data_IF_999309655360
#
_entry.id   IF_999309655360
#
_cell.length_a   1.000
_cell.length_b   1.000
_cell.length_c   1.000
_cell.angle_alpha   90.00
_cell.angle_beta   90.00
_cell.angle_gamma   90.00
#
_symmetry.space_group_name_H-M   'P 1'
#
loop_
_entity.id
_entity.type
_entity.pdbx_description
1 polymer ?
#
# COMPACT_ATOMS: atom_id res chain seq x y z
N UNK A 1 -4.15 10.66 -26.59
CA UNK A 1 -4.71 9.79 -26.01
C UNK A 1 -4.11 8.51 -25.49
N UNK A 2 -3.46 8.34 -24.48
CA UNK A 2 -2.85 7.13 -24.06
C UNK A 2 -3.63 6.83 -22.79
N UNK A 3 -3.63 5.43 -23.12
CA UNK A 3 -4.63 4.41 -21.61
C UNK A 3 -6.23 4.32 -21.92
N UNK A 4 -6.94 2.86 -22.32
CA UNK A 4 -8.30 3.20 -21.66
C UNK A 4 -9.08 3.58 -20.37
N UNK A 5 -8.16 3.14 -19.19
CA UNK A 5 -8.81 3.65 -17.82
C UNK A 5 -8.54 5.07 -17.42
N UNK A 6 -7.36 5.80 -17.86
CA UNK A 6 -7.37 7.21 -17.24
C UNK A 6 -7.05 7.96 -18.60
N UNK A 7 -8.23 8.99 -18.87
CA UNK A 7 -8.20 10.36 -19.86
C UNK A 7 -7.73 11.48 -18.64
N UNK A 8 -6.68 11.46 -19.14
CA UNK A 8 -6.01 12.92 -18.13
C UNK A 8 -6.74 13.81 -18.67
N UNK A 9 -7.96 14.34 -19.18
CA UNK A 9 -8.71 15.34 -19.18
C UNK A 9 -9.64 15.12 -18.39
N UNK A 10 -9.71 15.11 -16.97
CA UNK A 10 -10.20 14.81 -16.01
C UNK A 10 -10.50 15.49 -14.94
N UNK A 11 -9.53 16.31 -14.97
CA UNK A 11 -9.13 17.42 -13.17
C UNK A 11 -8.60 16.49 -11.97
N UNK A 12 -8.69 16.93 -10.62
CA UNK A 12 -7.97 16.40 -9.60
C UNK A 12 -8.03 14.78 -9.77
N UNK A 13 -7.12 14.08 -9.54
CA UNK A 13 -6.91 12.93 -8.88
C UNK A 13 -8.06 12.08 -8.17
N UNK A 14 -8.00 13.06 -7.07
CA UNK A 14 -9.45 12.38 -6.15
C UNK A 14 -10.85 12.43 -7.24
N UNK A 15 -10.95 13.15 -8.05
CA UNK A 15 -12.30 12.78 -8.70
C UNK A 15 -12.38 11.97 -9.66
N UNK A 16 -10.89 11.17 -9.87
CA UNK A 16 -11.23 10.03 -10.34
C UNK A 16 -11.34 8.41 -10.27
N UNK A 17 -10.77 8.40 -9.30
CA UNK A 17 -11.09 7.23 -8.06
C UNK A 17 -12.82 6.63 -7.79
N UNK A 18 -13.62 7.46 -7.57
CA UNK A 18 -14.87 7.02 -7.74
C UNK A 18 -15.30 6.46 -9.28
N UNK A 19 -14.59 7.22 -10.68
CA UNK A 19 -15.33 6.77 -12.06
C UNK A 19 -14.48 5.44 -12.29
N UNK A 20 -13.90 4.81 -11.27
CA UNK A 20 -13.46 3.64 -11.88
C UNK A 20 -14.79 2.39 -12.27
N UNK A 21 -14.65 1.35 -12.42
CA UNK A 21 -15.95 0.68 -13.02
C UNK A 21 -15.87 -0.16 -11.51
N UNK A 22 -17.09 -0.43 -11.51
CA UNK A 22 -17.26 -1.40 -9.91
C UNK A 22 -16.38 -3.07 -10.36
N UNK A 23 -16.56 -3.21 -11.35
CA UNK A 23 -15.74 -4.43 -11.79
C UNK A 23 -14.38 -4.42 -10.82
N UNK A 24 -13.21 -3.45 -11.40
CA UNK A 24 -12.21 -3.43 -10.95
C UNK A 24 -12.50 -2.64 -9.33
N UNK A 25 -13.12 -1.94 -8.73
CA UNK A 25 -13.28 -2.44 -7.17
C UNK A 25 -13.65 -3.33 -6.46
N UNK A 26 -14.65 -5.00 -7.23
CA UNK A 26 -14.83 -5.77 -6.61
C UNK A 26 -13.25 -6.43 -7.06
N UNK A 27 -12.54 -6.51 -8.00
CA UNK A 27 -12.03 -7.16 -7.76
C UNK A 27 -10.43 -6.66 -6.73
N UNK A 28 -9.88 -5.58 -6.93
CA UNK A 28 -9.20 -4.83 -5.86
C UNK A 28 -9.67 -5.00 -4.50
N UNK A 29 -10.78 -5.29 -3.92
CA UNK A 29 -11.24 -5.64 -2.73
C UNK A 29 -10.84 -7.15 -2.63
N UNK A 30 -11.18 -8.18 -3.43
CA UNK A 30 -10.60 -9.24 -3.67
C UNK A 30 -9.17 -9.61 -3.70
N UNK A 31 -8.36 -8.96 -4.21
CA UNK A 31 -7.36 -9.22 -4.08
C UNK A 31 -6.56 -8.55 -2.22
N UNK A 32 -6.89 -7.61 -1.85
CA UNK A 32 -6.76 -6.76 -0.68
C UNK A 32 -6.72 -7.81 0.46
N UNK A 33 -7.91 -8.97 0.11
CA UNK A 33 -8.77 -9.69 1.30
C UNK A 33 -7.90 -10.55 0.99
N UNK A 34 -7.74 -11.44 0.23
CA UNK A 34 -6.64 -12.19 -0.46
C UNK A 34 -5.55 -11.99 0.60
N UNK A 35 -4.50 -11.15 0.25
CA UNK A 35 -3.30 -10.99 0.49
C UNK A 35 -3.15 -10.55 2.19
N UNK A 36 -4.55 -9.64 2.31
CA UNK A 36 -4.33 -9.21 4.22
C UNK A 36 -5.16 -11.19 4.73
N UNK A 37 -5.73 -12.00 4.06
CA UNK A 37 -5.82 -13.63 4.60
C UNK A 37 -4.20 -13.93 5.07
N UNK A 38 -3.51 -14.14 3.76
CA UNK A 38 -2.25 -14.83 3.88
C UNK A 38 -1.32 -13.74 4.79
N UNK A 39 -1.57 -13.01 5.16
CA UNK A 39 -0.63 -12.16 6.03
C UNK A 39 -1.38 -12.22 7.41
N UNK A 40 -2.43 -12.62 7.68
CA UNK A 40 -3.39 -13.07 8.84
C UNK A 40 -2.86 -14.44 9.17
N UNK A 41 -2.87 -15.45 8.27
CA UNK A 41 -2.49 -16.65 8.22
C UNK A 41 -1.28 -17.16 8.52
N UNK A 42 0.30 -16.02 8.16
CA UNK A 42 1.06 -16.40 8.49
C UNK A 42 1.57 -15.83 10.33
N UNK A 43 0.94 -13.95 10.04
CA UNK A 43 1.42 -13.46 11.07
C UNK A 43 1.08 -13.21 12.44
N UNK A 44 -0.71 -13.65 12.66
CA UNK A 44 -1.27 -13.85 13.79
C UNK A 44 -0.87 -15.49 14.49
N UNK A 45 -1.25 -14.89 16.04
CA UNK A 45 -1.26 -16.66 16.67
C UNK A 45 -2.68 -16.99 16.36
N UNK A 46 -2.54 -18.64 16.12
CA UNK A 46 -3.52 -19.40 16.23
C UNK A 46 -4.87 -18.97 17.16
N UNK A 47 -5.84 -19.72 16.53
CA UNK A 47 -6.99 -19.54 17.48
C UNK A 47 -6.95 -20.68 18.45
N UNK A 48 -6.56 -20.46 19.34
CA UNK A 48 -7.11 -21.94 20.59
C UNK A 48 -7.87 -22.65 20.56
N UNK A 49 -7.92 -23.70 19.91
CA UNK A 49 -8.68 -24.70 19.96
C UNK A 49 -9.62 -25.23 21.40
N UNK A 50 -9.03 -24.75 22.77
CA UNK A 50 -9.62 -24.88 23.45
C UNK A 50 -10.57 -23.93 24.18
N UNK A 51 -10.38 -22.35 24.23
CA UNK A 51 -10.95 -21.22 24.09
C UNK A 51 -11.97 -20.75 23.38
N UNK A 52 -11.28 -20.92 22.14
CA UNK A 52 -11.98 -20.66 20.74
C UNK A 52 -11.40 -18.96 20.48
N UNK A 53 -10.54 -18.55 21.28
CA UNK A 53 -10.14 -17.07 21.34
C UNK A 53 -8.97 -17.02 20.52
N UNK A 54 -8.72 -16.08 19.81
CA UNK A 54 -7.89 -15.13 18.65
C UNK A 54 -6.79 -14.78 19.60
N UNK A 55 -5.95 -14.91 20.06
CA UNK A 55 -4.84 -14.33 20.87
C UNK A 55 -4.85 -12.80 19.79
N UNK A 56 -4.92 -11.62 20.21
CA UNK A 56 -4.35 -10.53 19.92
C UNK A 56 -2.87 -9.76 19.65
N UNK A 57 -2.21 -11.27 19.84
CA UNK A 57 -1.12 -10.86 19.79
C UNK A 57 -0.28 -11.99 18.27
N UNK A 58 1.00 -11.45 17.69
CA UNK A 58 1.59 -12.11 16.43
C UNK A 58 1.82 -13.57 17.13
N UNK A 59 2.46 -14.64 15.92
CA UNK A 59 2.66 -15.74 16.63
C UNK A 59 4.61 -15.91 17.13
N UNK A 60 4.68 -16.76 17.66
CA UNK A 60 5.96 -16.73 18.37
C UNK A 60 6.91 -16.98 17.34
N UNK A 61 8.25 -15.91 17.70
CA UNK A 61 8.81 -16.47 16.76
C UNK A 61 9.02 -15.40 15.30
N UNK A 62 7.46 -14.81 14.96
CA UNK A 62 7.17 -14.03 14.22
C UNK A 62 7.94 -12.69 13.78
N UNK A 63 8.61 -12.07 12.66
CA UNK A 63 8.77 -11.12 12.37
C UNK A 63 7.91 -10.33 12.26
N UNK A 64 7.26 -8.77 12.50
CA UNK A 64 6.66 -8.20 11.98
C UNK A 64 7.13 -7.62 10.53
N UNK A 65 6.82 -7.87 9.67
CA UNK A 65 6.05 -7.62 8.22
C UNK A 65 7.20 -8.75 7.21
N UNK A 66 7.67 -9.28 7.87
CA UNK A 66 7.98 -10.93 7.27
C UNK A 66 7.19 -11.53 6.99
N UNK A 67 6.81 -11.23 5.70
CA UNK A 67 5.23 -12.07 4.62
C UNK A 67 6.52 -13.09 3.84
N UNK A 68 7.82 -13.08 3.79
CA UNK A 68 7.80 -14.08 2.31
C UNK A 68 7.89 -13.86 1.43
N UNK A 69 7.53 -12.73 1.22
CA UNK A 69 7.14 -11.39 -0.70
C UNK A 69 8.58 -11.70 -0.55
N UNK A 70 9.65 -11.73 -1.35
CA UNK A 70 11.09 -11.95 -2.26
C UNK A 70 10.75 -12.61 -3.75
N UNK A 71 10.24 -12.25 -4.59
CA UNK A 71 10.22 -12.75 -5.50
C UNK A 71 11.55 -12.46 -6.28
N UNK A 72 12.63 -11.70 -6.46
CA UNK A 72 13.87 -11.20 -6.52
C UNK A 72 14.86 -11.94 -6.33
N UNK A 73 14.61 -12.84 -5.20
CA UNK A 73 15.56 -12.47 -4.31
C UNK A 73 16.31 -11.95 -3.58
N UNK A 74 16.29 -10.90 -3.28
CA UNK A 74 17.05 -9.60 -2.91
C UNK A 74 16.93 -9.43 -1.47
N UNK A 75 16.61 -10.70 -0.58
CA UNK A 75 16.68 -10.65 0.59
C UNK A 75 18.54 -10.85 1.08
N UNK A 76 19.20 -10.07 1.68
CA UNK A 76 20.56 -10.44 2.02
C UNK A 76 20.00 -11.54 3.02
N UNK A 77 21.47 -12.24 3.19
CA UNK A 77 21.69 -13.02 4.12
C UNK A 77 22.13 -13.04 5.92
N UNK A 78 23.08 -11.74 5.56
CA UNK A 78 23.87 -11.22 6.44
C UNK A 78 22.77 -9.82 7.50
N UNK A 79 22.76 -10.69 8.86
CA UNK A 79 21.49 -9.81 9.67
C UNK A 79 21.89 -8.03 9.87
N UNK A 80 23.04 -8.22 9.36
CA UNK A 80 23.20 -6.64 9.24
C UNK A 80 23.17 -6.07 8.31
N UNK A 81 22.93 -6.26 7.51
CA UNK A 81 22.54 -5.60 5.89
C UNK A 81 20.80 -5.64 5.71
N UNK A 82 20.38 -6.81 6.49
CA UNK A 82 18.91 -6.52 6.15
C UNK A 82 18.68 -5.46 7.29
N UNK A 83 18.90 -5.32 8.72
CA UNK A 83 18.62 -4.01 9.21
C UNK A 83 18.68 -2.93 8.57
N UNK A 84 19.51 -2.84 8.04
CA UNK A 84 20.15 -1.33 7.01
C UNK A 84 19.13 -1.33 5.78
N UNK A 85 18.83 -2.56 5.11
CA UNK A 85 17.38 -2.24 4.72
C UNK A 85 16.03 -2.00 5.09
N UNK A 86 15.91 -2.72 5.85
CA UNK A 86 14.95 -2.18 7.00
C UNK A 86 14.53 -0.69 7.43
N UNK A 87 15.57 -0.09 7.73
CA UNK A 87 15.87 1.62 8.09
C UNK A 87 15.53 1.99 7.19
N UNK A 88 15.96 1.55 5.69
CA UNK A 88 15.88 2.28 4.24
C UNK A 88 14.52 2.11 4.28
N UNK A 89 13.59 1.11 4.41
CA UNK A 89 12.27 0.92 3.86
C UNK A 89 11.57 1.87 4.96
N UNK A 90 11.82 1.92 6.11
CA UNK A 90 11.12 2.89 7.12
C UNK A 90 11.46 4.07 6.41
N UNK A 91 12.50 4.45 6.35
CA UNK A 91 12.42 5.82 6.17
C UNK A 91 11.86 6.26 4.71
N UNK A 92 12.06 5.05 4.15
CA UNK A 92 11.18 5.75 2.51
C UNK A 92 9.51 5.70 2.89
N UNK A 93 9.30 4.94 3.37
CA UNK A 93 8.01 4.60 3.85
C UNK A 93 7.17 6.09 4.79
N UNK A 94 7.88 6.30 5.47
CA UNK A 94 7.83 7.61 6.30
C UNK A 94 6.97 9.14 5.52
N UNK A 95 8.46 8.94 4.68
CA UNK A 95 8.52 9.63 3.67
C UNK A 95 7.43 9.48 2.80
N UNK A 96 6.80 8.41 2.61
CA UNK A 96 6.04 8.54 1.21
C UNK A 96 4.52 8.52 1.54
N UNK A 97 3.99 8.26 2.86
CA UNK A 97 2.48 8.17 3.58
C UNK A 97 2.67 9.88 3.95
N UNK A 98 4.06 10.91 4.14
CA UNK A 98 3.71 12.28 4.82
C UNK A 98 3.55 12.91 2.99
N UNK A 99 4.55 12.75 2.06
CA UNK A 99 4.08 12.86 0.47
C UNK A 99 2.55 12.40 0.03
N UNK A 100 2.21 11.30 0.32
CA UNK A 100 0.75 11.21 -0.23
C UNK A 100 -0.45 11.99 0.37
N UNK A 101 -0.15 12.33 1.48
CA UNK A 101 -0.77 12.98 2.53
C UNK A 101 -1.39 14.51 2.20
N UNK A 102 0.21 15.34 1.71
CA UNK A 102 0.49 16.13 1.18
C UNK A 102 -0.12 16.84 -0.29
N UNK A 103 0.08 15.33 -1.27
CA UNK A 103 -0.42 15.41 -2.38
C UNK A 103 -2.11 15.60 -2.33
N UNK A 104 -2.77 14.82 -1.28
CA UNK A 104 -4.19 14.34 -0.85
C UNK A 104 -4.37 15.97 -0.23
N UNK A 105 -3.71 16.69 0.35
CA UNK A 105 -4.40 17.54 1.21
C UNK A 105 -4.53 18.89 0.28
N UNK A 106 -3.57 18.75 -1.01
CA UNK A 106 -3.10 19.96 -2.29
C UNK A 106 -4.48 19.97 -3.17
N UNK A 107 -4.48 18.97 -3.61
CA UNK A 107 -5.59 18.60 -4.71
C UNK A 107 -6.98 18.82 -3.83
N UNK A 108 -7.18 18.70 -2.38
CA UNK A 108 -8.35 18.49 -2.18
C UNK A 108 -8.67 20.53 -2.47
N UNK A 109 -7.76 21.29 -1.45
CA UNK A 109 -7.89 22.86 -1.25
C UNK A 109 -7.34 23.19 -2.57
N UNK A 110 -6.78 22.64 -3.84
CA UNK A 110 -6.79 23.74 -5.13
C UNK A 110 -7.22 23.38 -5.89
N UNK A 111 -7.94 22.22 -5.97
CA UNK A 111 -9.12 21.88 -7.00
C UNK A 111 -8.18 21.64 -8.03
N UNK A 112 -6.86 21.49 -8.29
CA UNK A 112 -6.19 21.59 -9.33
C UNK A 112 -4.88 20.15 -8.89
N UNK A 113 -4.90 19.78 -10.22
CA UNK A 113 -3.17 18.69 -10.29
C UNK A 113 -2.36 19.51 -9.76
N UNK A 114 -1.10 18.54 -9.24
CA UNK A 114 -0.03 19.22 -8.72
C UNK A 114 0.74 19.91 -9.92
N UNK A 115 0.84 19.26 -11.10
CA UNK A 115 1.29 19.77 -11.99
C UNK A 115 0.42 21.18 -12.67
N UNK A 116 -0.72 21.17 -12.48
CA UNK A 116 -1.23 22.79 -13.05
C UNK A 116 -0.78 23.88 -12.29
N UNK A 117 -0.54 23.42 -10.29
CA UNK A 117 -0.34 24.40 -9.79
C UNK A 117 1.31 25.18 -10.04
N UNK A 118 1.68 24.15 -10.24
CA UNK A 118 3.58 24.32 -10.11
C UNK A 118 4.68 24.67 -11.50
N UNK A 119 3.23 24.35 -12.88
CA UNK A 119 3.54 25.22 -14.17
C UNK A 119 4.02 23.93 -15.42
N UNK A 120 2.80 23.20 -15.84
CA UNK A 120 2.27 22.30 -16.67
C UNK A 120 1.06 21.43 -16.84
N UNK A 121 0.43 22.05 -17.26
CA UNK A 121 -1.05 21.21 -17.27
C UNK A 121 -0.98 20.75 -18.66
N UNK A 122 -0.31 20.59 -18.92
CA UNK A 122 0.15 19.18 -20.57
C UNK A 122 0.16 17.76 -20.09
N UNK A 123 -0.80 17.12 -19.51
CA UNK A 123 -0.37 15.38 -18.82
C UNK A 123 -1.48 15.44 -18.76
#
# INVERSE_FOLDING_TARGET
KFHPLFSGDGGPAIDQIPQLPIALWGGMLAGIAATEQLRIAKGWAKVDPNTNKAASALREGYYPGDLGFDPLNLKPEDPAELRLMQEKELSHGRLAMIAAAGFLAQEAVSGQTWGAYWGDASF
#
